data_IF_158060733114
#
_entry.id   IF_158060733114
#
_cell.length_a   1.000
_cell.length_b   1.000
_cell.length_c   1.000
_cell.angle_alpha   90.00
_cell.angle_beta   90.00
_cell.angle_gamma   90.00
#
_symmetry.space_group_name_H-M   'P 1'
#
loop_
_entity.id
_entity.type
_entity.pdbx_description
1 polymer ?
#
# COMPACT_ATOMS: atom_id res chain seq x y z
N UNK A 1 -7.26 48.69 37.52
CA UNK A 1 -6.98 47.32 36.95
C UNK A 1 -7.16 47.59 34.59
N UNK A 2 -5.95 48.56 34.15
CA UNK A 2 -6.33 48.87 33.36
C UNK A 2 -6.46 48.30 32.31
N UNK A 3 -7.41 48.77 31.39
CA UNK A 3 -8.36 48.04 29.67
C UNK A 3 -7.52 47.40 29.50
N UNK A 4 -6.33 47.51 28.48
CA UNK A 4 -5.16 46.89 28.43
C UNK A 4 -4.79 45.73 28.94
N UNK A 5 -4.78 45.35 30.25
CA UNK A 5 -4.51 44.12 30.61
C UNK A 5 -5.70 42.93 30.31
N UNK A 6 -6.80 43.46 30.40
CA UNK A 6 -8.01 42.80 29.97
C UNK A 6 -8.20 42.36 28.86
N UNK A 7 -7.68 43.33 27.83
CA UNK A 7 -7.81 42.88 26.00
C UNK A 7 -6.99 41.86 25.81
N UNK A 8 -5.58 42.26 26.65
CA UNK A 8 -4.74 41.14 26.45
C UNK A 8 -4.78 39.52 26.56
N UNK A 9 -5.20 39.70 27.92
CA UNK A 9 -5.84 38.19 28.62
C UNK A 9 -6.71 38.08 27.44
N UNK A 10 -7.94 38.71 27.00
CA UNK A 10 -9.03 38.12 26.37
C UNK A 10 -8.43 37.31 24.68
N UNK A 11 -7.10 38.39 24.08
CA UNK A 11 -6.46 37.81 23.23
C UNK A 11 -5.57 36.35 23.42
N UNK A 12 -5.25 36.40 24.45
CA UNK A 12 -4.20 35.17 25.12
C UNK A 12 -5.25 34.02 24.72
N UNK A 13 -6.59 33.81 25.70
CA UNK A 13 -7.57 33.41 25.73
C UNK A 13 -7.90 32.89 24.47
N UNK A 14 -8.04 33.01 23.29
CA UNK A 14 -8.21 33.68 22.10
C UNK A 14 -7.48 32.24 21.33
N UNK A 15 -6.24 32.86 21.22
CA UNK A 15 -5.07 32.69 21.05
C UNK A 15 -4.48 31.10 21.25
N UNK A 16 -5.03 30.80 23.12
CA UNK A 16 -5.06 29.65 23.21
C UNK A 16 -5.68 28.77 23.22
N UNK A 17 -6.81 29.20 22.84
CA UNK A 17 -8.67 28.57 22.41
C UNK A 17 -7.92 27.68 21.07
N UNK A 18 -7.94 28.93 20.14
CA UNK A 18 -7.40 28.50 18.39
C UNK A 18 -6.47 27.28 17.89
N UNK A 19 -5.17 27.27 19.13
CA UNK A 19 -4.04 26.08 19.18
C UNK A 19 -4.43 25.11 20.03
N UNK A 20 -5.45 24.91 20.93
CA UNK A 20 -5.98 23.87 21.40
C UNK A 20 -7.15 23.05 20.19
N UNK A 21 -7.57 23.80 19.50
CA UNK A 21 -8.74 23.75 18.81
C UNK A 21 -7.69 22.46 17.44
N UNK A 22 -6.66 23.50 17.48
CA UNK A 22 -5.70 22.67 15.88
C UNK A 22 -4.78 21.29 16.71
N UNK A 23 -4.59 21.68 17.90
CA UNK A 23 -3.88 20.23 18.91
C UNK A 23 -4.60 18.87 18.79
N UNK A 24 -6.01 19.21 19.05
CA UNK A 24 -7.50 18.51 18.84
C UNK A 24 -7.27 17.84 17.09
N UNK A 25 -7.53 18.91 16.73
CA UNK A 25 -7.68 18.27 15.55
C UNK A 25 -6.78 17.40 14.91
N UNK A 26 -5.18 17.64 15.05
CA UNK A 26 -4.26 16.93 14.92
C UNK A 26 -4.44 15.75 15.65
N UNK A 27 -4.48 15.70 16.89
CA UNK A 27 -4.81 14.59 17.71
C UNK A 27 -5.48 13.65 17.12
N UNK A 28 -7.02 14.32 16.39
CA UNK A 28 -8.17 13.14 15.74
C UNK A 28 -7.50 12.40 14.55
N UNK A 29 -6.96 13.68 13.56
CA UNK A 29 -6.35 13.07 12.48
C UNK A 29 -5.04 11.48 12.49
N UNK A 30 -4.44 12.13 13.69
CA UNK A 30 -3.46 10.98 13.89
C UNK A 30 -4.15 9.45 14.30
N UNK A 31 -4.95 9.39 15.29
CA UNK A 31 -5.52 8.35 15.95
C UNK A 31 -6.81 8.34 14.98
N UNK A 32 -7.24 8.60 13.73
CA UNK A 32 -7.64 8.02 12.79
C UNK A 32 -6.78 7.47 12.09
N UNK A 33 -5.90 7.71 11.48
CA UNK A 33 -4.32 7.43 10.51
C UNK A 33 -4.57 5.91 11.71
N UNK A 34 -3.87 6.17 12.76
CA UNK A 34 -3.15 4.61 13.69
C UNK A 34 -4.21 3.58 13.54
N UNK A 35 -5.74 4.07 13.72
CA UNK A 35 -6.88 3.02 13.56
C UNK A 35 -7.17 2.24 12.14
N UNK A 36 -7.07 3.20 11.15
CA UNK A 36 -6.79 2.69 10.02
C UNK A 36 -6.25 2.30 9.37
N UNK A 37 -4.48 2.53 9.99
CA UNK A 37 -3.62 1.57 9.47
C UNK A 37 -3.69 -0.02 10.06
N UNK A 38 -3.86 -0.09 11.24
CA UNK A 38 -4.07 -0.75 12.45
C UNK A 38 -5.11 -2.03 11.61
N UNK A 39 -6.18 -1.42 11.37
CA UNK A 39 -7.51 -2.15 10.61
C UNK A 39 -7.05 -3.15 9.23
N UNK A 40 -5.88 -1.97 8.50
CA UNK A 40 -5.31 -2.60 7.31
C UNK A 40 -4.55 -3.62 7.32
N UNK A 41 -3.64 -3.38 8.59
CA UNK A 41 -2.51 -4.78 9.02
C UNK A 41 -2.95 -5.71 9.09
N UNK A 42 -3.91 -5.67 10.47
CA UNK A 42 -4.91 -7.11 10.46
C UNK A 42 -5.79 -7.51 9.51
N UNK A 43 -6.71 -6.83 8.26
CA UNK A 43 -6.50 -7.51 6.98
C UNK A 43 -5.74 -8.09 6.43
N UNK A 44 -4.24 -7.16 5.95
CA UNK A 44 -3.55 -8.10 5.43
C UNK A 44 -2.90 -9.55 5.60
N UNK A 45 -3.50 -9.19 7.32
CA UNK A 45 -2.65 -10.63 8.10
C UNK A 45 -3.56 -12.17 8.07
N UNK A 46 -4.31 -11.50 7.99
CA UNK A 46 -5.86 -12.95 7.69
C UNK A 46 -5.47 -13.32 6.36
N UNK A 47 -5.53 -12.04 5.25
CA UNK A 47 -5.35 -12.77 3.90
C UNK A 47 -4.06 -13.03 3.02
N UNK A 48 -2.98 -12.95 4.10
CA UNK A 48 -1.81 -13.11 3.06
C UNK A 48 -0.98 -14.09 3.81
N UNK A 49 -0.14 -14.85 3.59
CA UNK A 49 1.08 -15.54 3.86
C UNK A 49 1.84 -14.69 4.85
N UNK A 50 2.90 -14.92 5.84
CA UNK A 50 3.51 -13.72 6.21
C UNK A 50 4.99 -13.55 5.12
N UNK A 51 5.10 -14.44 4.88
CA UNK A 51 6.02 -13.55 3.62
C UNK A 51 5.69 -13.12 2.36
N UNK A 52 4.14 -13.04 1.83
CA UNK A 52 3.63 -12.60 1.11
C UNK A 52 3.91 -10.73 1.83
N UNK A 53 2.95 -10.82 3.25
CA UNK A 53 2.86 -9.85 4.16
C UNK A 53 4.17 -9.25 4.04
N UNK A 54 5.32 -9.19 4.49
CA UNK A 54 6.78 -9.21 4.33
C UNK A 54 7.72 -8.55 2.84
N UNK A 55 7.20 -9.03 1.63
CA UNK A 55 7.18 -8.84 0.33
C UNK A 55 6.07 -7.27 -0.30
N UNK A 56 4.68 -7.26 0.51
CA UNK A 56 3.99 -6.00 0.66
C UNK A 56 4.86 -5.05 1.08
N UNK A 57 4.49 -5.29 2.26
CA UNK A 57 5.30 -4.02 3.13
C UNK A 57 6.74 -3.85 2.90
N UNK A 58 7.66 -4.24 2.22
CA UNK A 58 8.88 -3.86 2.14
C UNK A 58 9.48 -3.63 0.65
N UNK A 59 8.44 -4.27 -0.19
CA UNK A 59 9.08 -4.15 -1.77
C UNK A 59 7.44 -3.25 -2.82
N UNK A 60 6.51 -3.39 -2.01
CA UNK A 60 5.31 -2.56 -2.85
C UNK A 60 5.18 -1.89 -2.55
N UNK A 61 4.54 -1.47 -1.19
CA UNK A 61 4.18 -0.47 -0.34
C UNK A 61 4.98 0.97 -0.73
N UNK A 62 6.37 0.84 -0.07
CA UNK A 62 6.83 2.26 -0.25
C UNK A 62 7.38 2.63 -1.55
N UNK A 63 7.91 1.85 -2.32
CA UNK A 63 8.36 1.92 -3.82
C UNK A 63 6.84 2.25 -4.77
N UNK A 64 6.36 1.53 -4.96
CA UNK A 64 4.84 1.54 -5.75
C UNK A 64 3.46 1.66 -4.71
N UNK A 65 3.28 2.84 -4.02
CA UNK A 65 1.76 2.76 -3.54
C UNK A 65 0.59 2.64 -4.58
N UNK A 66 0.83 3.41 -5.41
CA UNK A 66 -0.64 3.07 -6.26
C UNK A 66 -1.02 2.09 -6.26
N UNK A 67 0.08 0.60 -7.03
CA UNK A 67 -0.33 -0.87 -7.03
C UNK A 67 -0.44 -1.32 -5.52
N UNK A 68 0.04 -1.11 -4.66
CA UNK A 68 -0.05 -1.27 -3.32
C UNK A 68 -1.77 -1.55 -2.87
N UNK A 69 -2.47 0.23 -3.54
CA UNK A 69 -3.79 0.32 -2.92
C UNK A 69 -4.42 -0.33 -4.12
N UNK A 70 -4.08 -0.65 -5.42
CA UNK A 70 -4.59 -1.19 -6.03
C UNK A 70 -5.32 -3.19 -5.77
N UNK A 71 -3.86 -3.39 -5.17
CA UNK A 71 -3.96 -4.70 -4.39
C UNK A 71 -4.80 -5.25 -3.32
N UNK A 72 -4.76 -3.90 -2.94
CA UNK A 72 -5.91 -3.89 -1.60
C UNK A 72 -7.54 -3.97 -2.02
N UNK A 73 -7.70 -3.23 -3.16
CA UNK A 73 -9.02 -3.25 -3.71
C UNK A 73 -9.12 -4.37 -3.86
N UNK A 74 -8.40 -5.30 -5.05
CA UNK A 74 -8.41 -6.44 -5.46
C UNK A 74 -8.60 -7.46 -4.24
N UNK A 75 -8.15 -7.76 -3.27
CA UNK A 75 -8.26 -8.47 -1.91
C UNK A 75 -9.43 -7.63 -1.52
N UNK A 76 -10.15 -6.83 -1.10
CA UNK A 76 -11.24 -6.25 -0.67
C UNK A 76 -12.45 -7.21 -1.25
N UNK A 77 -12.51 -7.20 -2.93
CA UNK A 77 -13.26 -7.33 -3.74
C UNK A 77 -13.42 -8.78 -4.12
N UNK A 78 -12.30 -9.75 -3.69
CA UNK A 78 -12.16 -10.82 -3.53
C UNK A 78 -12.53 -11.55 -2.36
N UNK A 79 -12.90 -11.07 -1.33
CA UNK A 79 -13.37 -11.25 -0.02
C UNK A 79 -14.88 -11.24 0.08
N UNK A 80 -15.06 -10.11 -0.30
CA UNK A 80 -16.80 -9.76 -0.58
C UNK A 80 -17.69 -10.74 -2.15
N UNK A 81 -16.74 -11.28 -2.68
CA UNK A 81 -17.08 -12.01 -3.84
C UNK A 81 -16.84 -13.46 -2.86
N UNK A 82 -16.65 -13.59 -1.96
CA UNK A 82 -16.49 -15.37 -1.34
C UNK A 82 -15.75 -15.88 -2.34
N UNK A 83 -14.42 -15.46 -2.90
CA UNK A 83 -13.93 -16.07 -3.96
C UNK A 83 -12.27 -16.60 -3.42
N UNK A 84 -12.25 -15.69 -2.27
CA UNK A 84 -10.46 -16.31 -1.60
C UNK A 84 -10.83 -17.67 -0.84
N UNK A 85 -10.33 -18.46 -1.64
CA UNK A 85 -10.57 -20.33 -1.24
C UNK A 85 -9.31 -20.13 -0.02
N UNK A 86 -7.89 -19.35 -0.22
CA UNK A 86 -6.38 -19.71 0.83
C UNK A 86 -6.21 -18.53 0.67
N UNK A 87 -5.26 -18.17 1.66
CA UNK A 87 -4.60 -17.24 1.65
C UNK A 87 -3.37 -16.81 0.56
N UNK A 88 -2.98 -16.16 0.75
CA UNK A 88 -2.32 -15.23 -0.84
C UNK A 88 -0.62 -15.83 -0.55
N UNK A 89 -0.21 -16.48 -1.36
CA UNK A 89 1.52 -17.00 -1.33
C UNK A 89 2.27 -15.58 -1.79
N UNK A 90 3.60 -15.68 -1.85
CA UNK A 90 4.31 -14.09 -1.89
C UNK A 90 4.28 -14.32 -3.76
N UNK A 91 4.45 -15.74 -4.04
CA UNK A 91 4.34 -16.30 -5.41
C UNK A 91 3.24 -15.66 -6.33
N UNK A 92 1.98 -15.85 -5.70
CA UNK A 92 1.16 -15.26 -6.25
C UNK A 92 0.69 -13.54 -6.05
N UNK A 93 1.35 -12.98 -4.96
CA UNK A 93 1.43 -11.52 -5.11
C UNK A 93 2.31 -10.77 -5.62
N UNK A 94 3.35 -11.68 -6.18
CA UNK A 94 4.52 -10.72 -6.79
C UNK A 94 3.87 -11.53 -8.54
N UNK A 95 3.15 -12.35 -9.12
CA UNK A 95 2.59 -12.51 -10.39
C UNK A 95 1.22 -11.64 -10.47
N UNK A 96 0.72 -10.72 -8.77
CA UNK A 96 -0.25 -9.58 -9.01
C UNK A 96 0.60 -8.40 -9.22
N UNK A 97 1.33 -8.14 -8.91
CA UNK A 97 2.42 -7.00 -8.98
C UNK A 97 3.24 -7.03 -10.10
N UNK A 98 3.77 -7.91 -10.99
CA UNK A 98 3.68 -8.28 -12.68
C UNK A 98 2.50 -7.75 -13.16
N UNK A 99 1.57 -8.07 -13.08
CA UNK A 99 0.42 -7.88 -14.04
C UNK A 99 -0.11 -6.37 -13.77
N UNK A 100 0.23 -6.13 -12.58
CA UNK A 100 -0.44 -5.06 -12.10
C UNK A 100 0.56 -3.45 -12.49
N UNK A 101 1.59 -3.95 -12.64
CA UNK A 101 2.76 -2.93 -13.21
C UNK A 101 3.17 -2.91 -14.93
N UNK A 102 2.38 -3.92 -15.65
CA UNK A 102 2.65 -4.38 -17.20
C UNK A 102 4.08 -4.74 -17.40
N UNK A 103 4.57 -5.27 -16.42
CA UNK A 103 5.56 -6.08 -16.69
C UNK A 103 5.51 -7.73 -17.28
N UNK A 104 5.45 -7.36 -18.56
CA UNK A 104 5.34 -8.78 -19.42
C UNK A 104 6.06 -10.11 -19.23
N UNK A 105 6.02 -11.58 -19.38
CA UNK A 105 6.57 -12.36 -19.26
C UNK A 105 7.94 -12.59 -19.49
N UNK A 106 8.95 -12.74 -19.01
CA UNK A 106 10.55 -12.87 -20.35
C UNK A 106 10.44 -14.46 -19.99
N UNK A 107 10.24 -14.71 -21.26
CA UNK A 107 10.57 -16.52 -21.72
C UNK A 107 11.82 -16.31 -22.19
N UNK A 108 12.76 -17.31 -21.68
CA UNK A 108 13.71 -17.52 -22.15
C UNK A 108 14.14 -19.20 -22.53
N UNK A 109 14.43 -19.27 -23.74
CA UNK A 109 14.72 -20.32 -24.29
C UNK A 109 15.89 -21.09 -23.88
N UNK A 110 16.46 -22.04 -23.74
CA UNK A 110 18.17 -22.49 -23.71
C UNK A 110 17.60 -23.82 -24.94
N UNK A 111 18.67 -24.29 -26.46
CA UNK A 111 18.79 -24.79 -26.57
C UNK A 111 20.36 -25.56 -26.54
N UNK A 112 20.10 -26.73 -26.73
CA UNK A 112 21.63 -27.52 -26.80
C UNK A 112 22.60 -27.13 -27.43
N UNK A 113 23.96 -26.61 -26.58
CA UNK A 113 24.75 -26.23 -27.41
C UNK A 113 24.79 -24.28 -27.43
N UNK A 114 23.65 -23.72 -27.04
CA UNK A 114 23.62 -22.53 -27.22
C UNK A 114 23.01 -21.18 -26.07
N UNK A 115 23.42 -20.04 -26.20
CA UNK A 115 22.74 -19.49 -24.86
C UNK A 115 21.44 -19.01 -25.00
N UNK A 116 20.93 -18.67 -23.73
CA UNK A 116 19.40 -18.62 -23.28
C UNK A 116 19.15 -17.48 -24.45
N UNK A 117 18.09 -17.58 -24.81
CA UNK A 117 17.64 -16.47 -25.85
C UNK A 117 16.05 -16.38 -25.68
N UNK A 118 15.36 -15.30 -25.83
CA UNK A 118 13.73 -14.50 -25.75
C UNK A 118 13.19 -15.24 -26.89
N UNK A 119 12.64 -15.99 -26.23
CA UNK A 119 11.33 -16.39 -26.62
C UNK A 119 10.83 -15.88 -27.85
N UNK A 120 10.62 -14.30 -28.23
CA UNK A 120 10.53 -13.61 -28.85
C UNK A 120 11.21 -13.49 -29.98
N UNK A 121 12.43 -13.52 -30.05
CA UNK A 121 13.56 -13.49 -31.44
C UNK A 121 13.54 -14.87 -31.54
N UNK A 122 13.19 -15.70 -30.91
CA UNK A 122 13.40 -17.24 -31.76
C UNK A 122 12.11 -17.01 -32.58
N UNK A 123 10.68 -16.66 -32.37
CA UNK A 123 9.52 -16.82 -32.85
C UNK A 123 10.06 -15.88 -34.24
N UNK A 124 10.24 -15.18 -33.80
CA UNK A 124 11.02 -13.82 -35.52
C UNK A 124 11.70 -14.42 -36.28
N UNK A 125 12.92 -15.09 -36.15
CA UNK A 125 13.55 -15.81 -36.78
C UNK A 125 13.03 -16.65 -37.78
N UNK A 126 11.90 -17.62 -37.07
CA UNK A 126 11.03 -18.83 -37.92
C UNK A 126 10.10 -18.26 -39.05
N UNK A 127 10.16 -16.90 -39.42
CA UNK A 127 9.00 -16.27 -40.42
C UNK A 127 10.22 -15.94 -41.48
#
# INVERSE_FOLDING_TARGET
MSEEQDELKRLRHKKMAQMMKRIDTQKKEEELKKTKTDKTDKFLTILMMPDALNYYKTQILPHRPLIAKRILEILQYLVQTENLQSKLTKEELIIIDRKLSGIGPNIKIKRSGKEYTDIATELRRKK
#
